data_IF_106421647307
#
_entry.id   IF_106421647307
#
_cell.length_a   1.000
_cell.length_b   1.000
_cell.length_c   1.000
_cell.angle_alpha   90.00
_cell.angle_beta   90.00
_cell.angle_gamma   90.00
#
_symmetry.space_group_name_H-M   'P 1'
#
loop_
_entity.id
_entity.type
_entity.pdbx_description
1 polymer ?
#
# COMPACT_ATOMS: atom_id res chain seq x y z
N UNK A 1 32.07 54.66 -1.64
CA UNK A 1 31.88 54.43 -0.54
C UNK A 1 29.92 53.49 -0.33
N UNK A 2 29.98 52.27 -0.74
CA UNK A 2 30.92 51.73 -0.08
C UNK A 2 30.03 50.30 0.84
N UNK A 3 29.53 49.19 0.59
CA UNK A 3 29.23 47.87 1.22
C UNK A 3 27.72 48.54 1.34
N UNK A 4 26.87 47.77 1.27
CA UNK A 4 27.40 46.02 2.13
C UNK A 4 25.97 45.43 0.81
N UNK A 5 26.96 44.11 0.72
CA UNK A 5 26.55 43.02 0.38
C UNK A 5 25.54 41.96 1.12
N UNK A 6 24.25 41.60 1.37
CA UNK A 6 24.01 40.67 2.31
C UNK A 6 23.65 39.74 1.35
N UNK A 7 24.77 38.47 1.47
CA UNK A 7 24.59 37.28 1.02
C UNK A 7 24.11 36.33 1.91
N UNK A 8 23.72 35.95 2.58
CA UNK A 8 22.86 34.66 3.04
C UNK A 8 21.62 34.63 3.32
N UNK A 9 20.67 33.55 2.69
CA UNK A 9 20.81 32.41 3.12
C UNK A 9 19.87 31.63 2.00
N UNK A 10 20.43 30.84 1.10
CA UNK A 10 19.57 29.57 0.62
C UNK A 10 19.72 28.49 1.21
N UNK A 11 19.26 28.66 2.37
CA UNK A 11 18.35 27.63 3.14
C UNK A 11 17.79 26.32 2.48
N UNK A 12 18.66 25.04 2.13
CA UNK A 12 18.07 24.30 1.40
C UNK A 12 17.05 23.50 2.66
N UNK A 13 15.84 23.94 2.51
CA UNK A 13 14.83 22.98 2.86
C UNK A 13 14.24 21.87 2.16
N UNK A 14 15.53 21.29 1.59
CA UNK A 14 15.42 19.92 1.18
C UNK A 14 14.95 18.91 2.88
N UNK A 15 14.10 19.49 3.80
CA UNK A 15 13.56 18.14 4.65
C UNK A 15 13.36 16.75 3.56
N UNK A 16 14.27 16.28 3.27
CA UNK A 16 14.43 15.32 2.75
C UNK A 16 13.50 14.04 3.47
N UNK A 17 11.98 14.59 3.29
CA UNK A 17 11.46 13.77 3.81
C UNK A 17 11.32 11.79 3.15
N UNK A 18 11.83 11.37 3.62
CA UNK A 18 12.15 9.83 4.40
C UNK A 18 11.14 9.11 3.12
N UNK A 19 9.79 9.71 2.87
CA UNK A 19 9.11 9.10 2.83
C UNK A 19 8.51 9.29 0.92
N UNK A 20 9.35 9.78 0.31
CA UNK A 20 9.84 9.79 -1.00
C UNK A 20 10.88 8.97 -1.61
N UNK A 21 11.19 7.93 -0.85
CA UNK A 21 12.37 6.88 -1.32
C UNK A 21 11.43 5.59 -2.32
N UNK A 22 10.13 5.78 -1.59
CA UNK A 22 9.26 5.20 -2.45
C UNK A 22 8.38 5.33 -3.45
N UNK A 23 8.69 6.55 -4.16
CA UNK A 23 7.84 7.22 -4.89
C UNK A 23 8.53 6.81 -6.56
N UNK A 24 6.94 5.86 -6.87
CA UNK A 24 7.35 5.21 -8.50
C UNK A 24 6.37 5.92 -9.19
N UNK A 25 6.88 6.82 -10.27
CA UNK A 25 5.36 7.15 -11.32
C UNK A 25 5.16 6.34 -11.85
N UNK A 26 3.37 5.78 -12.58
CA UNK A 26 3.24 5.12 -13.34
C UNK A 26 3.30 5.82 -14.68
N UNK A 27 3.22 5.11 -15.90
CA UNK A 27 3.43 5.48 -17.66
C UNK A 27 2.24 6.57 -17.23
N UNK A 28 1.23 6.67 -16.43
CA UNK A 28 0.44 7.90 -16.11
C UNK A 28 0.65 9.13 -15.23
N UNK A 29 1.84 9.20 -14.90
CA UNK A 29 2.39 9.96 -14.14
C UNK A 29 1.82 10.12 -12.85
N UNK A 30 1.00 9.05 -12.22
CA UNK A 30 0.80 8.83 -10.53
C UNK A 30 1.95 8.68 -9.94
N UNK A 31 1.90 9.59 -9.03
CA UNK A 31 2.93 8.96 -7.92
C UNK A 31 2.86 8.02 -6.68
N UNK A 32 3.31 7.14 -6.67
CA UNK A 32 2.68 5.73 -6.20
C UNK A 32 3.80 5.91 -4.87
N UNK A 33 3.14 6.12 -3.68
CA UNK A 33 4.10 5.36 -2.27
C UNK A 33 3.63 4.20 -1.95
N UNK A 34 5.26 3.24 -1.36
CA UNK A 34 4.69 1.96 -1.10
C UNK A 34 4.87 1.99 0.67
N UNK A 35 2.78 0.90 -0.14
CA UNK A 35 2.79 0.90 2.03
C UNK A 35 3.75 -0.36 2.64
N UNK A 36 3.50 -1.99 1.67
CA UNK A 36 4.08 -2.82 2.18
C UNK A 36 3.88 -4.03 1.17
N UNK A 37 5.17 -5.37 1.22
CA UNK A 37 4.95 -6.24 0.72
C UNK A 37 4.30 -7.22 1.25
N UNK A 38 3.36 -7.79 0.43
CA UNK A 38 2.91 -9.66 1.11
C UNK A 38 3.29 -10.78 0.17
N UNK A 39 3.99 -11.59 0.53
CA UNK A 39 4.52 -12.83 0.26
C UNK A 39 3.04 -13.55 0.21
N UNK A 40 2.94 -14.07 -0.89
CA UNK A 40 2.02 -14.89 -1.11
C UNK A 40 2.75 -16.78 -1.07
N UNK A 41 1.31 -16.91 -0.28
CA UNK A 41 1.32 -18.24 0.41
C UNK A 41 0.52 -19.22 -0.48
N UNK A 42 0.56 -20.18 -0.57
CA UNK A 42 0.02 -21.43 -1.37
C UNK A 42 -1.38 -21.20 -0.42
N UNK A 43 -2.00 -21.09 0.61
CA UNK A 43 -3.17 -20.87 0.93
C UNK A 43 -3.72 -19.73 0.63
N UNK A 44 -2.97 -18.45 -0.27
CA UNK A 44 -3.52 -17.29 -0.65
C UNK A 44 -3.93 -17.31 -1.76
N UNK A 45 -3.17 -18.59 -2.94
CA UNK A 45 -3.99 -18.70 -3.81
C UNK A 45 -4.98 -19.92 -4.34
N UNK A 46 -5.31 -20.23 -3.29
CA UNK A 46 -6.27 -21.41 -3.18
C UNK A 46 -7.87 -21.08 -3.96
N UNK A 47 -8.55 -22.12 -3.84
CA UNK A 47 -10.22 -21.93 -4.70
C UNK A 47 -10.93 -20.67 -3.56
N UNK A 48 -10.51 -20.66 -2.47
CA UNK A 48 -11.35 -19.32 -1.76
C UNK A 48 -11.10 -18.05 -2.23
N UNK A 49 -10.04 -17.94 -2.89
CA UNK A 49 -9.76 -16.18 -3.27
C UNK A 49 -9.78 -15.07 -2.10
N UNK A 50 -8.88 -15.38 -1.14
CA UNK A 50 -8.52 -14.59 -0.10
C UNK A 50 -7.21 -14.61 -0.15
N UNK A 51 -6.86 -13.52 0.46
CA UNK A 51 -4.85 -13.00 0.71
C UNK A 51 -5.11 -12.70 2.44
N UNK A 52 -4.48 -13.11 3.48
CA UNK A 52 -3.96 -12.73 4.74
C UNK A 52 -2.89 -11.83 4.81
N UNK A 53 -3.32 -10.76 5.08
CA UNK A 53 -2.17 -9.61 5.11
C UNK A 53 -1.71 -9.18 6.11
N UNK A 54 -0.09 -9.50 6.27
CA UNK A 54 0.56 -8.83 7.74
C UNK A 54 -0.65 -7.77 8.64
N UNK A 55 -0.56 -7.95 9.79
CA UNK A 55 -1.36 -7.60 10.78
C UNK A 55 -0.57 -6.10 10.95
N UNK A 56 0.50 -5.95 11.08
CA UNK A 56 1.01 -4.43 11.35
C UNK A 56 1.29 -3.58 10.82
N UNK A 57 1.00 -4.33 9.17
CA UNK A 57 1.44 -2.87 8.10
C UNK A 57 -0.25 -2.94 7.59
N UNK A 58 -0.93 -3.74 7.79
CA UNK A 58 -2.71 -3.57 7.42
C UNK A 58 -3.29 -1.84 8.70
N UNK A 59 -2.97 -2.25 9.58
CA UNK A 59 -2.92 -1.36 10.80
C UNK A 59 -2.20 0.13 10.80
N UNK A 60 -1.22 -0.43 10.09
CA UNK A 60 -0.49 1.17 9.95
C UNK A 60 -0.67 1.77 8.46
N UNK A 61 -1.15 0.81 7.73
CA UNK A 61 -1.35 1.70 6.39
C UNK A 61 -2.88 1.65 5.96
N UNK A 62 -3.40 0.86 6.47
CA UNK A 62 -4.75 0.50 5.38
C UNK A 62 -5.86 1.46 6.07
N UNK A 63 -6.94 1.60 5.84
CA UNK A 63 -8.08 2.51 6.46
C UNK A 63 -8.50 1.48 7.75
N UNK A 64 -8.59 2.15 8.57
CA UNK A 64 -9.29 1.19 9.84
C UNK A 64 -10.76 0.99 9.53
N UNK A 65 -10.46 -0.46 9.96
CA UNK A 65 -12.29 -1.09 9.93
C UNK A 65 -13.41 -1.02 11.73
N UNK A 66 -14.09 -0.44 11.50
CA UNK A 66 -15.31 -0.54 12.71
C UNK A 66 -15.49 -2.02 13.04
N UNK A 67 -16.10 -2.86 11.77
CA UNK A 67 -16.69 -3.78 11.67
C UNK A 67 -16.09 -4.96 10.92
N UNK A 68 -16.47 -6.26 11.13
CA UNK A 68 -16.08 -7.28 10.57
C UNK A 68 -16.45 -7.76 8.99
N UNK A 69 -17.56 -6.97 8.49
CA UNK A 69 -17.78 -7.19 7.11
C UNK A 69 -16.95 -5.96 6.39
N UNK A 70 -15.95 -5.30 6.54
CA UNK A 70 -14.79 -4.18 6.18
C UNK A 70 -15.90 -3.34 5.12
N UNK A 71 -14.89 -3.10 4.01
CA UNK A 71 -15.44 -2.08 2.88
C UNK A 71 -14.85 -2.51 1.71
N UNK A 72 -15.49 -2.08 0.70
CA UNK A 72 -14.88 -2.77 -0.52
C UNK A 72 -13.31 -1.60 -0.84
N UNK A 73 -12.52 -2.09 -1.25
CA UNK A 73 -11.33 -1.02 -2.33
C UNK A 73 -11.15 -2.42 -3.45
N UNK A 74 -10.96 -0.76 -4.10
CA UNK A 74 -10.78 -0.64 -5.65
C UNK A 74 -8.96 -0.72 -5.79
N UNK A 75 -8.76 -2.09 -6.14
CA UNK A 75 -6.92 -1.58 -6.69
C UNK A 75 -6.72 -1.51 -7.67
N UNK A 76 -5.80 -0.53 -8.04
CA UNK A 76 -5.32 -0.92 -9.35
C UNK A 76 -4.02 -1.40 -9.62
N UNK A 77 -3.74 -2.25 -10.89
CA UNK A 77 -2.63 -2.51 -11.27
C UNK A 77 -1.50 -1.15 -11.42
N UNK A 78 -0.10 -1.06 -10.90
CA UNK A 78 0.36 0.24 -11.71
C UNK A 78 1.29 -0.09 -12.74
N UNK A 79 1.00 -1.27 -13.57
CA UNK A 79 2.11 -1.33 -14.56
C UNK A 79 0.53 -1.83 -15.65
N UNK A 80 -0.08 -1.86 -15.88
CA UNK A 80 -1.51 -2.36 -16.31
C UNK A 80 -2.47 -1.62 -16.03
N UNK A 81 -3.76 -1.93 -17.04
CA UNK A 81 -5.10 -0.23 -16.57
C UNK A 81 -5.95 -1.99 -16.40
N UNK A 82 -5.74 -2.94 -15.69
CA UNK A 82 -6.11 -3.97 -14.57
C UNK A 82 -7.02 -3.37 -13.10
N UNK A 83 -7.91 -3.32 -13.13
CA UNK A 83 -8.32 -2.72 -11.66
C UNK A 83 -9.44 -4.33 -11.04
N UNK A 84 -9.45 -4.43 -9.67
CA UNK A 84 -10.03 -5.04 -8.89
C UNK A 84 -11.18 -4.93 -7.98
N UNK A 85 -12.49 -4.36 -7.67
CA UNK A 85 -13.13 -4.59 -6.60
C UNK A 85 -12.66 -5.86 -5.37
N UNK A 86 -11.91 -5.43 -3.86
CA UNK A 86 -11.46 -6.43 -3.68
C UNK A 86 -12.09 -6.00 -2.15
N UNK A 87 -12.62 -7.27 -1.62
CA UNK A 87 -13.55 -6.49 -0.15
C UNK A 87 -11.93 -6.59 1.06
N UNK A 88 -11.58 -5.08 1.29
CA UNK A 88 -11.16 -5.47 2.91
C UNK A 88 -11.16 -5.63 4.34
N UNK A 89 -11.38 -6.66 5.03
CA UNK A 89 -12.05 -6.75 6.16
C UNK A 89 -10.96 -7.65 7.54
N UNK A 90 -11.72 -7.90 8.42
CA UNK A 90 -11.03 -8.79 9.37
C UNK A 90 -12.08 -9.91 10.11
N UNK A 91 -10.76 -10.62 9.89
CA UNK A 91 -11.83 -12.07 10.75
C UNK A 91 -11.06 -11.94 12.55
N UNK A 92 -11.96 -11.92 13.74
CA UNK A 92 -11.62 -12.27 14.68
C UNK A 92 -10.61 -13.64 14.95
N UNK A 93 -9.82 -12.83 15.84
CA UNK A 93 -8.40 -14.28 16.41
C UNK A 93 -7.96 -14.22 17.48
N UNK A 94 -8.81 -14.65 18.49
CA UNK A 94 -8.84 -14.67 20.33
C UNK A 94 -9.15 -12.64 20.32
N UNK A 95 -8.60 -12.40 20.98
CA UNK A 95 -8.59 -10.84 21.06
C UNK A 95 -7.76 -9.69 20.06
N UNK A 96 -7.91 -10.72 19.05
CA UNK A 96 -7.11 -9.70 17.78
C UNK A 96 -7.89 -9.85 16.55
N UNK A 97 -7.37 -9.18 15.93
CA UNK A 97 -7.72 -9.16 14.23
C UNK A 97 -7.03 -9.70 13.45
N UNK A 98 -7.58 -10.66 12.37
CA UNK A 98 -6.70 -10.69 11.01
C UNK A 98 -7.29 -10.33 10.13
N UNK A 99 -6.51 -9.67 9.63
CA UNK A 99 -7.08 -8.87 7.95
C UNK A 99 -6.62 -9.99 6.45
N UNK A 100 -8.01 -9.64 6.10
CA UNK A 100 -7.88 -10.35 4.97
C UNK A 100 -8.43 -9.73 3.27
N UNK A 101 -7.68 -9.66 2.40
CA UNK A 101 -8.20 -9.20 0.78
C UNK A 101 -9.37 -10.26 0.52
N UNK A 102 -10.63 -10.39 -0.02
CA UNK A 102 -11.54 -11.27 -0.66
C UNK A 102 -11.65 -11.26 -2.16
N UNK A 103 -12.15 -12.03 -3.10
CA UNK A 103 -12.68 -11.60 -3.93
C UNK A 103 -11.20 -11.58 -5.42
N UNK A 104 -9.90 -12.48 -4.43
CA UNK A 104 -8.78 -12.24 -5.33
C UNK A 104 -8.34 -12.98 -6.20
N UNK A 105 -9.27 -14.02 -6.23
CA UNK A 105 -9.04 -15.25 -7.22
C UNK A 105 -8.85 -14.82 -8.99
N UNK A 106 -9.12 -13.81 -9.33
CA UNK A 106 -8.72 -13.28 -10.71
C UNK A 106 -7.67 -12.67 -10.70
N UNK A 107 -6.75 -12.29 -9.48
CA UNK A 107 -5.32 -11.77 -9.76
C UNK A 107 -4.46 -12.43 -10.13
N UNK A 108 -3.02 -12.22 -10.69
CA UNK A 108 -1.78 -13.05 -10.94
C UNK A 108 -1.06 -12.45 -9.74
N UNK A 109 -0.04 -13.26 -9.48
CA UNK A 109 1.08 -13.06 -8.72
C UNK A 109 1.94 -13.69 -9.23
N UNK A 110 2.67 -13.43 -10.08
CA UNK A 110 3.90 -14.24 -11.14
C UNK A 110 5.21 -14.09 -9.93
N UNK A 111 5.68 -13.04 -9.15
CA UNK A 111 6.33 -13.36 -8.67
C UNK A 111 6.17 -13.60 -7.40
N UNK A 112 5.40 -14.12 -6.71
CA UNK A 112 5.09 -14.38 -5.39
C UNK A 112 4.42 -13.53 -4.67
N UNK A 113 4.69 -12.08 -4.49
CA UNK A 113 4.07 -11.40 -3.77
C UNK A 113 3.15 -10.56 -4.69
N UNK A 114 2.65 -9.85 -3.29
CA UNK A 114 1.52 -8.54 -3.44
C UNK A 114 1.85 -7.13 -2.92
N UNK A 115 2.34 -6.06 -3.84
CA UNK A 115 3.02 -4.61 -3.55
C UNK A 115 1.35 -3.98 -3.40
N UNK A 116 1.56 -3.24 -2.27
CA UNK A 116 0.85 -1.90 -1.72
C UNK A 116 1.33 -0.89 -1.44
#
# INVERSE_FOLDING_TARGET
MGGERDATDAGSDAQNNEQDLYLFCTPGQWKLRFLFKKEIKKSDVGSWGRIVLPKREAEKYLPSLSDKEGIELMIKDALSNQEWGLTYKYWTNNNSRMYVLEHTGKMKFPFGYLFL
#
